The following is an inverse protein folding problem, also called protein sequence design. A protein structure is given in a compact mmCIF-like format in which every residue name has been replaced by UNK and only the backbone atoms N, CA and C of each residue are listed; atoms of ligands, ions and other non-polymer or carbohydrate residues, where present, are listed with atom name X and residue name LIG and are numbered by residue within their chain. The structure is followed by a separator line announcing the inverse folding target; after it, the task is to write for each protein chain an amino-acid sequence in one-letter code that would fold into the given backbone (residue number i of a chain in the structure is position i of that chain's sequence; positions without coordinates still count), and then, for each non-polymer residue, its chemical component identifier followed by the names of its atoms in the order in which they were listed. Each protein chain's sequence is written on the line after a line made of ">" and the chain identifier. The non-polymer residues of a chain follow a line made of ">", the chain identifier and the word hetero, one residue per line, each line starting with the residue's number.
data_IF_187748040188
#
_entry.id   IF_187748040188
#
_cell.length_a   1.000
_cell.length_b   1.000
_cell.length_c   1.000
_cell.angle_alpha   90.00
_cell.angle_beta   90.00
_cell.angle_gamma   90.00
#
_symmetry.space_group_name_H-M   'P 1'
#
loop_
_entity.id
_entity.type
_entity.pdbx_description
1 polymer ?
#
# COMPACT_ATOMS: atom_id res chain seq x y z
N UNK A 1 -8.34 16.23 50.82
CA UNK A 1 -8.20 16.25 49.30
C UNK A 1 -6.66 15.43 48.45
N UNK A 2 -8.02 14.40 48.29
CA UNK A 2 -7.46 13.23 46.82
C UNK A 2 -7.76 14.19 45.67
N UNK A 3 -6.55 13.94 45.01
CA UNK A 3 -5.90 14.00 43.77
C UNK A 3 -6.01 12.92 43.17
N UNK A 4 -7.24 12.26 42.45
CA UNK A 4 -7.45 11.54 41.14
C UNK A 4 -6.60 11.40 40.02
N UNK A 5 -5.72 11.33 40.13
CA UNK A 5 -4.69 11.15 38.71
C UNK A 5 -5.91 10.35 37.85
N UNK A 6 -6.66 10.52 36.86
CA UNK A 6 -6.64 10.10 35.76
C UNK A 6 -5.71 9.49 34.92
N UNK A 7 -5.23 8.51 34.88
CA UNK A 7 -4.53 7.97 33.95
C UNK A 7 -5.39 7.54 32.17
N UNK A 8 -4.85 8.87 31.35
CA UNK A 8 -5.88 8.45 30.32
C UNK A 8 -4.97 7.24 29.45
N UNK A 9 -5.37 5.85 29.22
CA UNK A 9 -4.93 5.02 28.46
C UNK A 9 -5.36 5.30 27.00
N UNK A 10 -4.04 5.15 26.24
CA UNK A 10 -3.68 5.59 24.89
C UNK A 10 -4.71 4.48 23.99
N UNK A 11 -5.84 5.13 23.48
CA UNK A 11 -6.88 4.58 22.51
C UNK A 11 -6.27 4.05 21.70
N UNK A 12 -6.13 2.85 20.99
CA UNK A 12 -5.06 2.17 19.84
C UNK A 12 -6.07 2.45 18.12
N UNK A 13 -5.35 3.46 17.93
CA UNK A 13 -5.17 4.35 16.84
C UNK A 13 -5.70 3.05 15.86
N UNK A 14 -6.70 3.19 15.28
CA UNK A 14 -6.83 1.87 13.96
C UNK A 14 -6.53 2.85 12.93
N UNK A 15 -5.16 2.75 12.34
CA UNK A 15 -4.60 3.37 11.06
C UNK A 15 -5.38 2.73 9.82
N UNK A 16 -5.84 3.65 8.75
CA UNK A 16 -6.44 2.35 7.59
C UNK A 16 -5.61 1.96 7.05
N UNK A 17 -5.76 0.68 6.03
CA UNK A 17 -4.59 -0.25 5.25
C UNK A 17 -4.45 0.51 4.25
N UNK A 18 -3.26 0.15 3.64
CA UNK A 18 -2.54 1.17 2.16
C UNK A 18 -4.04 0.74 1.23
N UNK A 19 -4.32 -0.07 0.91
CA UNK A 19 -5.55 -0.40 0.16
C UNK A 19 -6.79 0.59 0.25
N UNK A 20 -7.13 0.79 1.87
CA UNK A 20 -8.53 1.15 1.74
C UNK A 20 -8.19 2.93 1.69
N UNK A 21 -6.60 3.44 1.82
CA UNK A 21 -6.16 4.56 1.43
C UNK A 21 -6.63 5.14 0.37
N UNK A 22 -5.59 3.89 -0.73
CA UNK A 22 -5.98 4.10 -2.22
C UNK A 22 -7.56 4.16 -2.59
N UNK A 23 -8.31 3.25 -1.88
CA UNK A 23 -9.83 3.34 -2.23
C UNK A 23 -10.21 4.81 -2.19
N UNK A 24 -10.15 5.40 -1.11
CA UNK A 24 -10.37 7.35 -0.55
C UNK A 24 -9.78 7.85 -1.69
N UNK A 25 -8.73 7.63 -1.93
CA UNK A 25 -8.20 8.35 -2.73
C UNK A 25 -7.99 8.95 -4.25
N UNK A 26 -8.76 7.31 -4.86
CA UNK A 26 -9.71 7.40 -5.81
C UNK A 26 -10.78 7.94 -6.14
N UNK A 27 -11.69 8.09 -5.36
CA UNK A 27 -13.54 8.24 -4.76
C UNK A 27 -12.99 9.80 -5.32
N UNK A 28 -11.65 9.96 -4.32
CA UNK A 28 -11.89 11.67 -4.22
C UNK A 28 -11.16 12.26 -5.86
N UNK A 29 -10.31 12.00 -6.05
CA UNK A 29 -9.84 12.34 -7.86
C UNK A 29 -10.56 12.05 -8.41
N UNK A 30 -12.03 11.06 -8.61
CA UNK A 30 -13.00 10.59 -9.55
C UNK A 30 -13.99 12.00 -9.64
N UNK A 31 -14.23 12.44 -7.78
CA UNK A 31 -15.02 13.28 -7.52
C UNK A 31 -14.62 15.07 -8.36
N UNK A 32 -13.25 14.96 -7.81
CA UNK A 32 -12.72 16.39 -8.02
C UNK A 32 -12.98 16.24 -9.36
N UNK A 33 -12.57 15.50 -10.42
CA UNK A 33 -12.06 15.14 -11.94
C UNK A 33 -13.96 15.89 -12.26
N UNK A 34 -15.17 14.79 -11.99
CA UNK A 34 -16.08 15.51 -11.85
C UNK A 34 -16.44 16.79 -11.97
N UNK A 35 -16.13 17.40 -10.50
CA UNK A 35 -16.45 18.73 -10.25
C UNK A 35 -16.19 19.80 -10.99
N UNK A 36 -14.50 19.78 -11.58
CA UNK A 36 -13.74 20.89 -12.10
C UNK A 36 -13.21 20.18 -13.11
N UNK A 37 -13.45 19.14 -14.07
CA UNK A 37 -12.90 19.00 -15.46
C UNK A 37 -11.32 18.77 -15.23
N UNK A 38 -10.74 19.66 -15.65
CA UNK A 38 -8.67 19.64 -15.40
C UNK A 38 -8.65 20.87 -14.56
N UNK A 39 -7.29 20.74 -13.89
CA UNK A 39 -7.22 21.60 -12.93
C UNK A 39 -6.07 21.17 -11.93
N UNK A 40 -5.38 22.22 -11.45
CA UNK A 40 -4.48 22.02 -10.47
C UNK A 40 -5.04 20.59 -9.30
N UNK A 41 -5.73 20.94 -8.98
CA UNK A 41 -6.44 20.35 -7.71
C UNK A 41 -6.72 18.63 -8.28
N UNK A 42 -7.39 18.96 -9.24
CA UNK A 42 -7.02 17.05 -9.69
C UNK A 42 -6.30 16.64 -9.81
N UNK A 43 -5.01 17.50 -10.83
CA UNK A 43 -3.76 17.17 -10.96
C UNK A 43 -2.95 16.10 -9.35
N UNK A 44 -3.06 16.81 -8.49
CA UNK A 44 -2.79 16.71 -6.99
C UNK A 44 -3.34 15.53 -6.66
N UNK A 45 -4.77 15.53 -6.50
CA UNK A 45 -5.92 14.21 -6.87
C UNK A 45 -5.16 13.28 -7.49
N UNK A 46 -4.83 12.99 -8.56
CA UNK A 46 -4.24 11.77 -9.32
C UNK A 46 -2.95 11.78 -9.03
N UNK A 47 -1.90 12.55 -8.51
CA UNK A 47 -0.62 12.13 -8.23
C UNK A 47 -0.42 11.72 -6.69
N UNK A 48 -1.63 11.87 -5.90
CA UNK A 48 -1.62 11.10 -4.88
C UNK A 48 -1.77 9.40 -4.60
N UNK A 49 -2.98 9.56 -6.00
CA UNK A 49 -2.82 8.00 -5.74
C UNK A 49 -2.58 7.20 -7.11
N UNK A 50 -1.25 7.76 -7.28
CA UNK A 50 -0.38 7.58 -7.92
C UNK A 50 1.01 7.14 -7.19
N UNK A 51 1.15 7.77 -6.35
CA UNK A 51 2.40 7.36 -5.09
C UNK A 51 1.62 6.28 -4.44
N UNK A 52 -0.06 6.30 -4.10
CA UNK A 52 -0.26 5.26 -2.83
C UNK A 52 -0.02 3.83 -3.62
N UNK A 53 -0.66 3.80 -4.95
CA UNK A 53 -0.75 2.43 -6.08
C UNK A 53 0.91 2.13 -6.10
N UNK A 54 2.00 2.93 -6.75
CA UNK A 54 3.27 2.68 -6.37
C UNK A 54 3.87 2.19 -4.99
N UNK A 55 3.52 2.99 -3.89
CA UNK A 55 3.81 2.31 -2.53
C UNK A 55 3.18 0.54 -2.49
N UNK A 56 1.59 0.52 -2.79
CA UNK A 56 0.82 -0.49 -2.60
C UNK A 56 2.05 -2.01 -3.46
N UNK A 57 2.42 -1.57 -5.09
CA UNK A 57 2.70 -2.14 -5.37
C UNK A 57 4.32 -2.96 -5.02
N UNK A 58 5.01 -2.00 -5.01
CA UNK A 58 6.57 -2.08 -4.19
C UNK A 58 6.61 -2.68 -2.62
N UNK A 59 5.25 -2.94 -2.28
CA UNK A 59 5.09 -4.07 -1.07
C UNK A 59 4.54 -5.42 -1.08
N UNK A 60 4.27 -5.70 -2.15
CA UNK A 60 4.44 -7.30 -2.87
C UNK A 60 5.67 -6.97 -3.83
N UNK A 61 6.69 -8.01 -3.17
CA UNK A 61 7.28 -8.54 -4.18
C UNK A 61 6.83 -9.70 -4.67
N UNK A 62 6.42 -9.61 -6.24
CA UNK A 62 6.20 -10.44 -7.10
C UNK A 62 7.22 -11.33 -7.09
N UNK A 63 7.23 -12.47 -6.81
CA UNK A 63 7.79 -13.58 -7.41
C UNK A 63 7.32 -13.56 -8.47
N UNK A 64 8.63 -14.01 -9.50
CA UNK A 64 8.10 -14.49 -11.07
C UNK A 64 7.67 -15.90 -10.84
N UNK A 65 7.15 -16.23 -12.17
CA UNK A 65 6.31 -17.65 -12.32
C UNK A 65 8.09 -18.36 -12.23
N UNK A 66 9.14 -17.88 -12.67
CA UNK A 66 10.56 -18.50 -12.28
C UNK A 66 10.72 -19.13 -10.69
N UNK A 67 11.02 -17.69 -9.88
CA UNK A 67 11.04 -17.82 -8.67
C UNK A 67 9.76 -19.00 -7.78
N UNK A 68 8.88 -18.84 -8.46
CA UNK A 68 7.80 -20.25 -7.94
C UNK A 68 8.16 -21.31 -7.98
N UNK A 69 8.09 -21.36 -9.26
CA UNK A 69 9.01 -22.73 -10.02
C UNK A 69 9.96 -23.68 -9.38
N UNK A 70 11.02 -22.49 -9.40
CA UNK A 70 12.29 -23.02 -8.84
C UNK A 70 12.33 -23.16 -7.14
N UNK A 71 11.15 -22.70 -6.04
CA UNK A 71 10.47 -22.52 -4.83
C UNK A 71 10.03 -23.85 -4.63
N UNK A 72 9.35 -24.40 -5.65
CA UNK A 72 8.66 -25.83 -5.47
C UNK A 72 9.72 -26.51 -6.23
N UNK A 73 10.55 -26.96 -6.51
CA UNK A 73 11.16 -27.60 -7.59
C UNK A 73 12.64 -27.31 -7.44
N UNK A 74 13.46 -26.85 -6.65
CA UNK A 74 14.65 -26.57 -6.02
C UNK A 74 15.95 -27.75 -7.32
N UNK A 75 15.46 -28.74 -7.44
CA UNK A 75 16.12 -29.86 -7.88
C UNK A 75 16.36 -30.06 -9.78
N UNK A 76 14.96 -28.96 -9.78
CA UNK A 76 14.99 -28.86 -11.69
C UNK A 76 15.92 -28.34 -12.32
N UNK A 77 16.65 -28.50 -13.34
CA UNK A 77 18.00 -28.21 -13.70
C UNK A 77 18.22 -27.15 -14.12
N UNK A 78 17.36 -26.15 -14.23
CA UNK A 78 17.03 -24.89 -14.15
C UNK A 78 16.93 -24.13 -12.96
N UNK A 79 17.22 -24.53 -11.92
CA UNK A 79 16.84 -24.02 -10.68
C UNK A 79 17.97 -24.48 -9.78
N UNK A 80 19.34 -25.24 -10.36
CA UNK A 80 20.15 -25.43 -9.14
C UNK A 80 21.18 -24.21 -9.37
N UNK A 81 21.21 -24.02 -7.80
CA UNK A 81 22.44 -23.29 -7.78
C UNK A 81 23.34 -23.93 -6.89
N UNK A 82 24.13 -23.71 -7.30
CA UNK A 82 25.92 -24.18 -6.62
C UNK A 82 26.59 -23.11 -5.93
N UNK A 83 27.52 -23.44 -4.92
CA UNK A 83 28.02 -22.57 -4.05
C UNK A 83 29.19 -22.64 -4.39
N UNK A 84 29.67 -21.11 -4.37
CA UNK A 84 31.76 -21.43 -5.52
C UNK A 84 32.29 -21.92 -4.42
#
# INVERSE_FOLDING_TARGET
>A
MSLTTTLSIPTPVIQPTLESRLQVALEHARRLSALYGTGTEVAIAWETVEELSTAHRRRVPQSTAFDRYCKAHPDAPECRIYED
#
